data_IF_197737609754
#
_entry.id   IF_197737609754
#
_cell.length_a   1.000
_cell.length_b   1.000
_cell.length_c   1.000
_cell.angle_alpha   90.00
_cell.angle_beta   90.00
_cell.angle_gamma   90.00
#
_symmetry.space_group_name_H-M   'P 1'
#
loop_
_entity.id
_entity.type
_entity.pdbx_description
1 polymer ?
#
# COMPACT_ATOMS: atom_id res chain seq x y z
N UNK A 1 -18.61 17.50 5.51
CA UNK A 1 -17.46 15.99 5.29
C UNK A 1 -18.57 14.87 5.89
N UNK A 2 -18.69 14.06 5.02
CA UNK A 2 -19.76 12.73 5.47
C UNK A 2 -18.42 11.68 5.98
N UNK A 3 -18.35 11.45 7.26
CA UNK A 3 -18.07 10.32 7.43
C UNK A 3 -18.53 8.82 7.56
N UNK A 4 -20.03 9.04 7.20
CA UNK A 4 -20.23 8.10 7.23
C UNK A 4 -19.84 7.47 5.94
N UNK A 5 -19.94 8.06 4.91
CA UNK A 5 -19.59 7.92 3.41
C UNK A 5 -18.08 7.38 3.14
N UNK A 6 -17.36 7.75 4.33
CA UNK A 6 -15.66 6.98 4.47
C UNK A 6 -15.55 6.23 5.05
N UNK A 7 -16.32 5.43 6.05
CA UNK A 7 -16.78 4.22 6.59
C UNK A 7 -16.90 3.40 5.61
N UNK A 8 -17.96 3.67 4.66
CA UNK A 8 -18.10 2.97 3.04
C UNK A 8 -16.93 2.19 2.43
N UNK A 9 -16.29 3.86 2.25
CA UNK A 9 -14.86 4.04 1.53
C UNK A 9 -13.97 2.82 1.85
N UNK A 10 -13.60 3.22 3.14
CA UNK A 10 -12.26 2.46 3.83
C UNK A 10 -13.10 0.71 3.92
N UNK A 11 -14.26 0.35 3.92
CA UNK A 11 -14.92 -1.10 4.33
C UNK A 11 -14.92 -1.65 2.46
N UNK A 12 -15.30 -0.83 1.66
CA UNK A 12 -15.09 -0.96 0.15
C UNK A 12 -13.82 -1.45 -0.14
N UNK A 13 -12.43 -0.37 0.11
CA UNK A 13 -11.14 -0.90 -0.06
C UNK A 13 -10.70 -2.15 0.37
N UNK A 14 -11.03 -2.39 1.71
CA UNK A 14 -10.67 -3.91 2.50
C UNK A 14 -11.37 -5.20 1.88
N UNK A 15 -12.77 -5.05 1.36
CA UNK A 15 -13.06 -6.03 0.62
C UNK A 15 -12.74 -6.25 -1.05
N UNK A 16 -12.49 -4.96 -1.48
CA UNK A 16 -11.49 -4.96 -2.92
C UNK A 16 -10.58 -5.38 -3.07
N UNK A 17 -9.69 -5.38 -2.11
CA UNK A 17 -7.90 -5.84 -1.54
C UNK A 17 -8.25 -7.17 -1.29
N UNK A 18 -9.00 -7.84 -0.63
CA UNK A 18 -9.35 -9.41 -0.30
C UNK A 18 -9.61 -9.94 -1.47
N UNK A 19 -10.70 -9.20 -2.35
CA UNK A 19 -10.90 -10.30 -3.84
C UNK A 19 -10.12 -9.93 -4.46
N UNK A 20 -8.40 -9.43 -4.36
CA UNK A 20 -7.16 -9.36 -5.04
C UNK A 20 -7.96 -8.42 -6.28
N UNK A 21 -8.84 -7.14 -6.67
CA UNK A 21 -9.11 -6.74 -7.98
C UNK A 21 -7.93 -5.28 -8.18
N UNK A 22 -7.18 -5.58 -9.50
CA UNK A 22 -6.14 -4.79 -9.77
C UNK A 22 -6.75 -3.41 -9.50
N UNK A 23 -7.91 -3.16 -10.11
CA UNK A 23 -8.66 -1.57 -9.58
C UNK A 23 -10.29 -1.54 -9.29
N UNK A 24 -10.41 -0.50 -8.78
CA UNK A 24 -11.64 -0.05 -8.26
C UNK A 24 -12.39 0.91 -8.33
N UNK A 25 -13.24 1.47 -8.12
CA UNK A 25 -14.13 2.82 -7.83
C UNK A 25 -14.88 3.36 -6.36
N UNK A 26 -14.86 4.65 -6.47
CA UNK A 26 -15.20 5.20 -5.38
C UNK A 26 -15.90 6.02 -5.37
N UNK A 27 -16.70 6.58 -5.01
CA UNK A 27 -18.00 7.71 -5.07
C UNK A 27 -16.89 9.17 -5.26
N UNK A 28 -16.87 10.24 -5.99
CA UNK A 28 -16.21 11.04 -6.22
C UNK A 28 -16.72 12.37 -4.86
N UNK A 29 -15.50 12.78 -4.61
CA UNK A 29 -15.50 13.43 -3.58
C UNK A 29 -14.39 14.61 -2.54
N UNK A 30 -14.46 15.36 -2.91
CA UNK A 30 -13.04 16.07 -2.04
C UNK A 30 -12.55 15.73 -1.10
N UNK A 31 -12.90 14.88 -0.42
CA UNK A 31 -12.50 14.28 0.87
C UNK A 31 -11.69 12.95 0.49
N UNK A 32 -12.19 12.15 -0.03
CA UNK A 32 -11.69 10.76 -0.77
C UNK A 32 -11.27 11.23 -1.34
N UNK A 33 -11.06 12.04 -2.58
CA UNK A 33 -9.95 12.47 -3.60
C UNK A 33 -8.63 12.55 -2.34
N UNK A 34 -8.86 13.66 -1.49
CA UNK A 34 -7.61 13.97 -0.62
C UNK A 34 -6.73 12.84 0.05
N UNK A 35 -7.81 11.85 0.27
CA UNK A 35 -7.44 10.46 1.21
C UNK A 35 -6.75 9.84 -0.18
N UNK A 36 -7.43 9.59 -0.90
CA UNK A 36 -7.10 8.51 -1.79
C UNK A 36 -5.03 9.57 -2.65
N UNK A 37 -5.31 10.72 -2.63
CA UNK A 37 -4.07 11.07 -2.68
C UNK A 37 -3.02 10.84 -1.91
N UNK A 38 -3.11 10.83 -0.73
CA UNK A 38 -2.47 10.80 0.84
C UNK A 38 -1.77 9.54 0.80
N UNK A 39 -2.81 8.66 0.44
CA UNK A 39 -2.46 6.79 0.38
C UNK A 39 -1.45 6.72 -0.97
N UNK A 40 -1.63 7.68 -2.35
CA UNK A 40 -0.54 7.45 -3.22
C UNK A 40 0.40 7.64 -3.32
N UNK A 41 0.82 8.73 -2.35
CA UNK A 41 2.03 9.73 -2.02
C UNK A 41 2.83 8.82 -0.75
N UNK A 42 2.08 7.96 0.25
CA UNK A 42 2.78 6.90 0.99
C UNK A 42 2.97 5.70 1.03
N UNK A 43 2.42 5.76 -0.98
CA UNK A 43 2.94 4.51 -2.11
C UNK A 43 1.48 3.45 -1.66
N UNK A 44 0.51 2.96 -0.68
CA UNK A 44 -0.55 1.99 -0.44
C UNK A 44 -0.82 1.83 -1.79
N UNK A 45 -1.34 3.14 -2.47
CA UNK A 45 -2.67 2.79 -3.88
C UNK A 45 -1.28 3.38 -5.12
N UNK A 46 -1.70 2.26 -6.30
CA UNK A 46 -0.84 2.59 -7.35
C UNK A 46 -1.15 4.07 -7.97
N UNK A 47 -2.47 3.58 -8.66
CA UNK A 47 -2.95 5.28 -9.34
C UNK A 47 -4.01 5.99 -8.78
N UNK A 48 -4.59 7.25 -8.40
CA UNK A 48 -5.56 8.09 -8.38
C UNK A 48 -6.25 8.34 -9.71
N UNK A 49 -7.49 8.48 -10.39
CA UNK A 49 -7.64 9.01 -11.76
C UNK A 49 -9.20 9.05 -11.27
N UNK A 50 -9.99 10.36 -11.87
CA UNK A 50 -11.23 10.97 -12.07
C UNK A 50 -11.99 10.42 -13.53
N UNK A 51 -12.96 9.85 -13.67
CA UNK A 51 -13.73 8.82 -14.38
C UNK A 51 -15.25 9.08 -14.41
N UNK A 52 -15.74 8.40 -15.38
CA UNK A 52 -17.16 8.28 -15.40
C UNK A 52 -17.12 7.06 -14.43
N UNK A 53 -18.56 6.31 -14.46
CA UNK A 53 -19.26 5.00 -14.22
C UNK A 53 -18.37 3.73 -14.58
N UNK A 54 -17.73 3.26 -15.86
CA UNK A 54 -17.48 2.87 -16.74
C UNK A 54 -15.45 3.38 -16.21
N UNK A 55 -14.90 1.71 -16.21
CA UNK A 55 -13.69 2.16 -15.60
C UNK A 55 -12.42 2.74 -17.07
N UNK A 56 -12.07 3.72 -16.70
CA UNK A 56 -11.10 4.08 -17.56
C UNK A 56 -10.22 3.30 -18.40
N UNK A 57 -9.67 3.61 -19.55
CA UNK A 57 -8.56 2.72 -20.26
C UNK A 57 -7.34 2.31 -19.54
N UNK A 58 -6.68 0.73 -19.68
CA UNK A 58 -5.51 0.85 -18.70
C UNK A 58 -4.46 1.83 -19.45
N UNK A 59 -3.87 2.26 -19.04
CA UNK A 59 -2.24 2.81 -19.70
C UNK A 59 -1.33 1.80 -20.22
N UNK A 60 -0.93 2.04 -21.78
CA UNK A 60 -0.64 0.91 -22.33
C UNK A 60 0.96 0.70 -21.77
N UNK A 61 1.32 1.44 -21.25
CA UNK A 61 2.35 0.73 -20.58
C UNK A 61 3.00 0.52 -18.96
N UNK A 62 1.89 1.15 -18.47
CA UNK A 62 1.82 0.65 -17.05
C UNK A 62 0.84 -0.04 -16.54
N UNK A 63 -0.58 -0.28 -17.31
CA UNK A 63 -0.68 -1.60 -16.98
C UNK A 63 -2.42 -0.55 -15.66
N UNK A 64 -2.10 0.45 -15.17
CA UNK A 64 -2.83 1.22 -14.20
C UNK A 64 -3.60 2.60 -15.20
N UNK A 65 -4.74 2.90 -15.24
CA UNK A 65 -5.68 3.64 -15.01
C UNK A 65 -5.01 5.35 -15.20
N UNK A 66 -4.80 5.63 -16.42
CA UNK A 66 -4.28 6.92 -16.87
C UNK A 66 -5.47 8.15 -16.87
N UNK A 67 -5.32 9.76 -16.21
CA UNK A 67 -6.11 10.14 -16.52
C UNK A 67 -6.01 10.42 -18.29
N UNK A 68 -4.99 10.41 -19.09
CA UNK A 68 -4.23 10.98 -20.31
C UNK A 68 -4.75 9.62 -20.97
N UNK A 69 -5.79 9.98 -21.77
CA UNK A 69 -5.84 8.81 -22.91
C UNK A 69 -5.74 10.57 -23.85
N UNK A 70 -4.64 10.24 -24.85
CA UNK A 70 -4.38 11.18 -25.73
C UNK A 70 -5.51 11.17 -26.88
N UNK A 71 -6.97 10.28 -26.69
CA UNK A 71 -8.28 10.25 -27.61
C UNK A 71 -9.19 11.05 -26.97
N UNK A 72 -9.07 10.75 -25.28
CA UNK A 72 -10.89 11.38 -24.76
C UNK A 72 -10.23 12.57 -23.37
N UNK A 73 -9.77 13.59 -23.61
CA UNK A 73 -9.01 14.42 -22.67
C UNK A 73 -9.97 13.71 -21.24
N UNK A 74 -9.68 14.23 -19.97
CA UNK A 74 -10.12 14.31 -19.09
C UNK A 74 -11.43 15.93 -19.22
N UNK A 75 -12.31 15.21 -19.27
CA UNK A 75 -13.73 15.87 -19.32
C UNK A 75 -14.14 17.07 -18.08
N UNK A 76 -14.32 17.58 -18.06
CA UNK A 76 -13.92 19.35 -17.17
C UNK A 76 -15.28 18.65 -16.14
N UNK A 77 -14.99 19.07 -15.13
CA UNK A 77 -16.25 18.59 -13.80
C UNK A 77 -17.25 19.88 -13.85
N UNK A 78 -18.43 19.22 -14.73
CA UNK A 78 -19.45 20.02 -14.52
C UNK A 78 -20.57 19.84 -13.97
N UNK A 79 -21.92 20.54 -13.33
CA UNK A 79 -22.98 20.79 -12.63
C UNK A 79 -23.33 19.04 -12.95
N UNK A 80 -23.10 18.82 -14.86
CA UNK A 80 -24.66 18.54 -15.11
C UNK A 80 -23.65 16.44 -15.20
N UNK A 81 -22.42 16.59 -14.59
CA UNK A 81 -22.06 14.90 -14.34
C UNK A 81 -21.35 14.72 -13.13
N UNK A 82 -21.56 16.04 -12.33
CA UNK A 82 -20.91 15.58 -10.68
C UNK A 82 -21.21 14.71 -10.55
N UNK A 83 -22.78 13.96 -10.67
CA UNK A 83 -23.36 12.85 -9.90
C UNK A 83 -22.94 11.38 -10.47
N UNK A 84 -22.34 11.68 -11.96
CA UNK A 84 -21.99 10.28 -12.51
C UNK A 84 -20.48 10.11 -12.43
N UNK A 85 -19.92 11.09 -11.56
CA UNK A 85 -18.13 11.11 -11.74
C UNK A 85 -17.80 9.67 -10.71
N UNK A 86 -16.86 8.66 -10.64
CA UNK A 86 -16.21 8.08 -9.92
C UNK A 86 -14.53 8.39 -9.94
N UNK A 87 -14.04 8.42 -8.45
CA UNK A 87 -12.69 7.94 -8.26
C UNK A 87 -12.42 6.30 -8.66
N UNK A 88 -11.40 6.17 -9.66
CA UNK A 88 -10.74 4.86 -10.04
C UNK A 88 -9.30 5.02 -9.40
N UNK A 89 -9.02 3.46 -8.60
CA UNK A 89 -7.88 3.31 -7.97
C UNK A 89 -7.21 2.18 -8.54
N UNK A 90 -6.25 2.22 -8.64
CA UNK A 90 -5.29 1.38 -8.43
C UNK A 90 -4.61 0.84 -7.28
N UNK A 91 -5.11 -0.46 -7.25
CA UNK A 91 -4.25 -1.41 -5.85
C UNK A 91 -3.29 -1.81 -6.23
N UNK A 92 -2.77 -2.04 -4.83
CA UNK A 92 -0.91 -2.62 -5.31
C UNK A 92 -1.30 -4.40 -4.46
N UNK A 93 -0.31 -4.69 -5.13
CA UNK A 93 0.00 -6.02 -4.91
C UNK A 93 1.33 -6.39 -4.81
N UNK A 94 1.69 -7.86 -3.61
CA UNK A 94 3.24 -7.63 -3.78
C UNK A 94 3.41 -9.35 -3.23
N UNK A 95 4.16 -10.12 -3.54
CA UNK A 95 4.12 -11.49 -3.16
C UNK A 95 2.76 -12.12 -2.50
N UNK A 96 1.69 -11.51 -3.73
CA UNK A 96 0.42 -11.95 -3.72
C UNK A 96 -0.13 -11.51 -2.23
N UNK A 97 0.08 -10.75 -2.03
CA UNK A 97 -0.44 -9.78 -0.51
C UNK A 97 -0.84 -8.42 -0.85
N UNK A 98 -1.98 -8.15 -0.72
CA UNK A 98 -2.15 -6.73 -1.10
C UNK A 98 -1.42 -5.44 0.23
N UNK A 99 -0.78 -4.77 -0.62
CA UNK A 99 -0.10 -3.76 0.52
C UNK A 99 -0.82 -2.78 1.20
N UNK A 100 -1.66 -2.14 0.48
CA UNK A 100 -2.85 -1.32 1.18
C UNK A 100 -3.30 -2.11 2.54
N UNK A 101 -2.88 -3.63 2.94
CA UNK A 101 -3.66 -4.01 4.05
C UNK A 101 -5.01 -3.65 4.62
N UNK A 102 -5.07 -3.55 6.04
CA UNK A 102 -6.80 -2.90 6.52
C UNK A 102 -6.48 -1.62 6.71
N UNK A 103 -7.56 -0.84 6.00
CA UNK A 103 -8.05 0.66 6.57
C UNK A 103 -8.83 -0.08 7.58
N UNK A 104 -8.65 1.02 9.21
CA UNK A 104 -9.60 0.75 9.79
C UNK A 104 -10.22 2.47 10.10
N UNK A 105 -11.34 3.03 10.43
CA UNK A 105 -11.80 3.92 10.37
C UNK A 105 -11.62 4.23 12.41
N UNK A 106 -11.11 5.34 12.27
CA UNK A 106 -11.24 6.13 14.26
C UNK A 106 -12.11 6.70 14.42
N UNK A 107 -12.20 8.00 13.78
CA UNK A 107 -13.15 8.89 14.13
C UNK A 107 -14.76 8.20 13.01
N UNK A 108 -15.52 7.98 14.07
CA UNK A 108 -16.89 7.49 13.85
C UNK A 108 -17.57 8.47 13.61
N UNK A 109 -19.32 8.40 12.98
CA UNK A 109 -20.31 9.68 12.52
C UNK A 109 -20.52 9.94 14.30
N UNK A 110 -20.80 8.94 14.83
CA UNK A 110 -21.38 9.22 16.52
C UNK A 110 -19.91 10.22 17.15
N UNK A 111 -18.85 9.34 16.98
CA UNK A 111 -17.75 10.21 17.64
C UNK A 111 -16.73 10.80 16.78
N UNK A 112 -16.41 11.99 16.98
CA UNK A 112 -15.34 12.12 16.31
C UNK A 112 -13.97 12.18 16.78
N UNK A 113 -13.31 12.37 16.64
CA UNK A 113 -11.41 12.02 17.44
C UNK A 113 -10.71 12.80 16.68
N UNK A 114 -10.78 14.04 17.83
CA UNK A 114 -9.18 14.67 17.35
C UNK A 114 -8.18 14.79 18.10
N UNK A 115 -7.23 15.35 17.57
CA UNK A 115 -5.74 14.60 18.44
C UNK A 115 -4.79 16.12 18.33
N UNK A 116 -4.39 16.27 19.77
CA UNK A 116 -3.69 18.22 19.54
C UNK A 116 -2.06 17.17 19.35
N UNK A 117 -1.10 17.93 19.05
CA UNK A 117 0.33 17.70 18.35
C UNK A 117 1.49 17.02 19.65
N UNK A 118 0.89 16.90 20.88
CA UNK A 118 1.50 16.43 22.00
C UNK A 118 1.17 14.74 22.07
N UNK A 119 -0.68 14.85 21.67
CA UNK A 119 -0.87 13.52 21.46
C UNK A 119 -0.49 12.76 20.51
N UNK A 120 -0.32 13.30 19.35
CA UNK A 120 0.72 12.71 17.89
C UNK A 120 2.09 12.50 17.90
N UNK A 121 2.78 13.57 18.81
CA UNK A 121 3.71 12.47 19.91
C UNK A 121 3.86 11.73 20.31
N UNK A 122 2.86 11.24 21.04
CA UNK A 122 3.03 10.10 21.60
C UNK A 122 2.34 8.99 21.20
N UNK A 123 1.72 9.12 20.36
CA UNK A 123 1.04 8.12 19.38
C UNK A 123 2.24 7.71 18.30
N UNK A 124 3.27 8.16 17.64
CA UNK A 124 4.15 8.20 16.88
C UNK A 124 5.55 7.52 17.52
N UNK A 125 5.64 7.94 18.73
CA UNK A 125 6.78 6.66 19.60
C UNK A 125 6.07 5.33 20.02
N UNK A 126 4.80 5.23 19.82
CA UNK A 126 3.87 4.07 20.26
C UNK A 126 3.02 3.87 21.39
N UNK A 127 2.88 5.00 22.00
CA UNK A 127 2.44 5.20 23.02
C UNK A 127 0.62 5.47 22.82
N UNK A 128 -0.45 5.04 23.31
CA UNK A 128 -1.51 5.49 23.49
C UNK A 128 -2.24 7.28 23.67
N UNK A 129 -2.56 7.75 23.08
CA UNK A 129 -3.21 8.87 23.16
C UNK A 129 -4.75 9.13 23.21
N UNK A 130 -5.11 9.05 24.78
CA UNK A 130 -6.79 8.93 24.75
C UNK A 130 -7.54 7.53 23.91
N UNK A 131 -7.74 7.85 22.69
CA UNK A 131 -8.60 6.88 21.98
C UNK A 131 -7.77 6.36 21.22
N UNK A 132 -6.68 6.36 20.83
CA UNK A 132 -6.22 6.93 19.75
C UNK A 132 -4.69 5.94 20.05
N UNK A 133 -4.31 4.51 19.40
CA UNK A 133 -3.23 3.59 19.50
C UNK A 133 -1.68 4.21 18.97
N UNK A 134 -1.13 3.99 19.69
CA UNK A 134 -0.07 4.14 19.16
C UNK A 134 0.46 3.21 18.18
N UNK A 135 1.61 3.90 17.01
CA UNK A 135 2.05 2.90 16.18
C UNK A 135 3.20 2.85 16.55
N UNK A 136 2.61 0.88 16.37
CA UNK A 136 3.67 0.23 16.83
C UNK A 136 4.58 -0.45 15.32
N UNK A 137 4.31 -0.28 14.31
CA UNK A 137 4.68 -0.92 13.29
C UNK A 137 5.44 0.26 12.73
N UNK A 138 6.57 -0.09 11.95
CA UNK A 138 7.07 0.94 10.66
C UNK A 138 5.80 0.97 9.43
N UNK A 139 5.23 -0.17 9.31
CA UNK A 139 3.95 -0.37 8.25
C UNK A 139 2.46 0.20 8.54
N UNK A 140 2.33 0.47 9.81
CA UNK A 140 1.68 1.18 9.89
C UNK A 140 1.00 2.75 9.35
N UNK A 141 0.48 3.61 9.25
CA UNK A 141 0.13 5.06 9.00
C UNK A 141 -1.19 5.30 9.25
N UNK A 142 -1.56 6.87 9.75
CA UNK A 142 -2.62 7.20 10.52
C UNK A 142 -2.54 8.48 9.45
N UNK A 143 -3.74 8.69 8.89
CA UNK A 143 -3.94 9.66 8.30
C UNK A 143 -5.05 10.99 9.34
N UNK A 144 -4.69 11.99 9.02
CA UNK A 144 -5.43 12.79 10.05
C UNK A 144 -6.24 14.32 8.63
N UNK A 145 -7.54 14.70 8.97
CA UNK A 145 -7.66 15.92 8.64
C UNK A 145 -7.71 17.24 9.32
N UNK A 146 -6.26 18.10 8.47
CA UNK A 146 -5.84 19.02 9.12
C UNK A 146 -6.74 20.39 8.61
N UNK A 147 -6.40 21.75 8.95
CA UNK A 147 -6.12 22.81 8.17
C UNK A 147 -5.91 23.14 6.74
N UNK A 148 -4.64 22.46 6.76
CA UNK A 148 -3.39 22.10 5.55
C UNK A 148 -4.30 20.91 4.07
N UNK A 149 -4.92 20.01 4.83
CA UNK A 149 -5.76 19.07 4.48
C UNK A 149 -5.90 17.86 5.03
N UNK A 150 -5.79 16.64 3.95
CA UNK A 150 -5.58 15.32 4.50
C UNK A 150 -3.79 14.86 4.36
N UNK A 151 -3.04 14.59 6.15
CA UNK A 151 -2.02 13.91 5.96
C UNK A 151 -1.50 13.56 6.94
N UNK A 152 -0.33 12.80 6.50
CA UNK A 152 -0.24 11.01 7.31
C UNK A 152 0.65 11.74 9.28
N UNK A 153 0.19 11.11 10.30
CA UNK A 153 0.81 11.56 11.54
C UNK A 153 2.22 12.29 11.73
N UNK A 154 3.06 11.54 10.90
CA UNK A 154 4.31 12.22 11.00
C UNK A 154 5.03 13.55 10.05
N UNK A 155 4.20 13.81 9.15
CA UNK A 155 4.01 14.97 8.46
C UNK A 155 3.10 15.93 9.37
N UNK A 156 2.13 15.36 10.08
CA UNK A 156 1.73 16.32 11.12
C UNK A 156 2.44 16.73 11.92
N UNK A 157 3.43 16.18 12.96
CA UNK A 157 4.36 16.53 13.70
C UNK A 157 5.23 17.19 13.25
N UNK A 158 5.88 17.25 12.28
CA UNK A 158 6.82 17.91 11.33
C UNK A 158 6.38 19.35 10.98
N UNK A 159 4.90 19.26 11.19
CA UNK A 159 4.31 20.54 10.27
C UNK A 159 3.92 21.08 12.20
N UNK A 160 3.63 20.48 12.89
CA UNK A 160 3.17 21.26 14.00
C UNK A 160 1.52 21.54 14.12
N UNK A 161 0.70 20.13 13.15
CA UNK A 161 -0.63 20.29 12.99
C UNK A 161 -0.91 18.99 14.06
N UNK A 162 -2.49 19.79 14.65
CA UNK A 162 -3.27 18.55 15.09
C UNK A 162 -4.76 18.50 13.96
N UNK A 163 -5.19 17.69 14.52
CA UNK A 163 -6.68 17.47 14.06
C UNK A 163 -7.66 16.21 14.16
N UNK A 164 -8.52 16.15 13.37
CA UNK A 164 -9.71 14.77 13.45
C UNK A 164 -8.96 13.83 12.84
N UNK A 165 -8.48 12.79 13.52
CA UNK A 165 -7.93 11.47 13.64
C UNK A 165 -8.77 10.62 12.20
N UNK A 166 -8.74 10.52 11.09
CA UNK A 166 -9.74 10.04 9.60
C UNK A 166 -9.92 8.22 10.01
N UNK A 167 -8.37 7.62 9.85
CA UNK A 167 -8.37 6.40 9.37
C UNK A 167 -6.70 5.83 9.72
N UNK A 168 -6.97 4.87 9.88
CA UNK A 168 -5.43 3.79 10.42
C UNK A 168 -5.15 2.65 9.44
N UNK A 169 -4.55 2.72 8.60
CA UNK A 169 -3.27 1.66 8.22
C UNK A 169 -3.17 0.83 8.97
N UNK A 170 -3.65 -0.33 8.78
CA UNK A 170 -2.56 -1.42 9.97
C UNK A 170 -2.21 -2.41 8.68
N UNK A 171 -0.96 -3.07 9.66
CA UNK A 171 -0.25 -3.81 8.80
C UNK A 171 -1.09 -5.33 8.88
N UNK A 172 -1.06 -6.08 7.54
CA UNK A 172 -1.74 -7.50 7.99
C UNK A 172 -0.22 -8.08 7.60
N UNK A 173 -0.69 -8.74 8.93
CA UNK A 173 0.82 -9.71 9.24
C UNK A 173 0.62 -10.88 8.35
N UNK A 174 1.63 -11.03 7.55
CA UNK A 174 1.28 -12.17 6.53
C UNK A 174 1.59 -13.58 7.12
N UNK A 175 -0.14 -14.34 6.96
CA UNK A 175 -0.18 -15.43 7.90
C UNK A 175 0.20 -16.94 6.83
N UNK A 176 1.63 -16.93 7.43
CA UNK A 176 2.66 -18.23 7.10
C UNK A 176 1.74 -19.20 7.77
N UNK A 177 0.87 -20.09 7.49
CA UNK A 177 0.81 -21.28 8.25
C UNK A 177 0.20 -21.19 9.91
N UNK A 178 -0.54 -20.74 9.75
CA UNK A 178 -1.67 -20.90 11.27
C UNK A 178 -0.90 -20.11 12.54
N UNK A 179 0.60 -19.95 11.99
CA UNK A 179 0.77 -19.65 12.99
C UNK A 179 0.93 -17.88 12.73
N UNK A 180 0.78 -16.97 13.84
CA UNK A 180 0.73 -15.61 13.82
C UNK A 180 1.93 -14.96 14.49
N UNK A 181 2.60 -14.70 13.27
CA UNK A 181 4.49 -14.40 13.17
C UNK A 181 4.40 -12.91 13.05
N UNK A 182 4.17 -12.23 14.41
CA UNK A 182 4.68 -11.23 13.95
C UNK A 182 5.66 -10.48 12.98
N UNK A 183 6.00 -10.26 11.48
CA UNK A 183 6.73 -10.13 10.99
C UNK A 183 7.30 -8.75 11.44
N UNK A 184 8.10 -9.05 12.75
CA UNK A 184 9.44 -8.06 12.76
C UNK A 184 10.18 -8.03 11.99
N UNK A 185 10.39 -6.36 10.75
CA UNK A 185 11.16 -6.04 10.23
C UNK A 185 12.61 -6.64 9.50
N UNK A 186 12.41 -7.84 9.55
CA UNK A 186 13.59 -8.42 8.66
C UNK A 186 14.52 -6.86 8.10
N UNK A 187 15.35 -6.28 7.98
CA UNK A 187 16.46 -5.06 7.50
C UNK A 187 17.38 -6.37 7.50
N UNK A 188 17.71 -7.04 6.33
CA UNK A 188 18.80 -7.61 6.17
C UNK A 188 19.95 -7.22 6.25
N UNK A 189 21.00 -7.18 7.42
CA UNK A 189 22.10 -6.52 7.30
C UNK A 189 22.87 -5.97 6.46
N UNK A 190 23.54 -5.03 6.12
CA UNK A 190 23.95 -4.80 4.56
C UNK A 190 25.08 -5.95 4.02
N UNK A 191 25.22 -6.53 2.78
CA UNK A 191 26.35 -7.54 2.56
C UNK A 191 27.98 -6.78 3.11
N UNK A 192 28.82 -7.81 3.88
CA UNK A 192 29.74 -7.05 3.92
C UNK A 192 30.86 -6.92 3.17
N UNK A 193 31.27 -5.50 3.09
CA UNK A 193 32.36 -5.11 2.24
C UNK A 193 33.14 -6.20 1.75
N UNK A 194 33.02 -6.96 0.63
CA UNK A 194 33.57 -8.06 0.17
C UNK A 194 35.28 -7.40 -0.04
N UNK A 195 36.23 -7.72 1.05
CA UNK A 195 37.84 -7.45 0.70
C UNK A 195 38.16 -8.57 0.08
N UNK A 196 38.67 -8.65 -1.04
CA UNK A 196 38.99 -9.82 -1.71
C UNK A 196 40.65 -10.62 -0.80
N UNK A 197 40.69 -11.34 -0.08
CA UNK A 197 40.86 -12.67 0.40
C UNK A 197 40.84 -13.93 1.02
N UNK A 198 39.56 -14.09 1.13
CA UNK A 198 39.08 -15.74 1.73
C UNK A 198 37.69 -16.24 0.97
N UNK A 199 38.24 -16.67 -0.45
CA UNK A 199 37.49 -17.62 -1.38
C UNK A 199 38.45 -18.73 -0.85
N UNK A 200 38.10 -19.72 -0.15
CA UNK A 200 38.69 -21.41 -0.04
C UNK A 200 37.69 -21.71 1.06
N UNK A 201 36.92 -21.55 2.25
CA UNK A 201 36.45 -21.85 3.28
C UNK A 201 34.91 -22.11 3.33
N UNK A 202 34.38 -21.31 2.45
CA UNK A 202 32.61 -21.82 2.65
C UNK A 202 31.79 -22.98 1.38
N UNK A 203 32.96 -23.21 1.22
CA UNK A 203 32.64 -24.59 0.30
C UNK A 203 32.15 -26.35 1.07
N UNK A 204 32.21 -26.05 2.40
CA UNK A 204 31.92 -26.98 3.00
C UNK A 204 30.82 -27.01 3.75
N UNK A 205 29.98 -26.26 3.98
CA UNK A 205 29.11 -26.11 5.12
C UNK A 205 27.37 -26.39 4.94
N UNK A 206 27.28 -26.37 3.63
CA UNK A 206 25.72 -25.71 2.89
C UNK A 206 25.49 -27.01 1.69
N UNK A 207 25.32 -28.13 2.25
CA UNK A 207 24.95 -29.07 1.77
C UNK A 207 23.46 -28.65 0.74
N UNK A 208 23.46 -28.22 0.00
CA UNK A 208 22.54 -27.98 -1.24
C UNK A 208 22.95 -28.94 -2.56
N UNK A 209 22.15 -30.05 -2.12
CA UNK A 209 21.86 -30.76 -3.29
C UNK A 209 21.41 -29.87 -4.50
N UNK A 210 21.97 -29.73 -5.49
CA UNK A 210 21.02 -29.67 -6.98
C UNK A 210 21.19 -30.53 -7.81
N UNK A 211 20.05 -30.60 -8.40
CA UNK A 211 19.55 -31.59 -9.39
C UNK A 211 20.41 -31.36 -10.59
N UNK A 212 20.92 -32.21 -11.08
CA UNK A 212 22.09 -32.34 -11.67
C UNK A 212 20.95 -32.12 -13.46
N UNK A 213 21.47 -31.14 -14.22
CA UNK A 213 20.83 -31.37 -15.87
C UNK A 213 22.28 -31.99 -16.34
N UNK A 214 21.84 -33.34 -17.27
CA UNK A 214 23.04 -33.80 -17.86
C UNK A 214 23.87 -33.40 -19.47
N UNK A 215 24.75 -33.08 -19.38
CA UNK A 215 25.85 -32.76 -20.51
C UNK A 215 26.19 -33.99 -21.15
N UNK A 216 25.66 -34.65 -22.23
CA UNK A 216 26.67 -35.63 -23.01
C UNK A 216 28.46 -36.02 -22.76
N UNK A 217 27.99 -37.48 -23.15
CA UNK A 217 29.09 -38.03 -23.57
C UNK A 217 29.04 -38.89 -24.75
N UNK A 218 29.30 -38.36 -25.57
CA UNK A 218 29.47 -38.95 -26.96
C UNK A 218 30.97 -40.94 -26.59
N UNK A 219 30.88 -41.72 -27.07
CA UNK A 219 31.70 -42.34 -27.15
C UNK A 219 32.00 -42.72 -29.41
N UNK A 220 33.00 -42.56 -29.44
CA UNK A 220 33.88 -42.75 -30.66
C UNK A 220 33.65 -44.65 -31.07
N UNK A 221 34.02 -44.44 -32.92
CA UNK A 221 34.67 -45.69 -33.31
C UNK A 221 34.50 -46.93 -33.41
N UNK A 222 33.97 -47.51 -34.72
CA UNK A 222 34.73 -48.18 -35.45
C UNK A 222 33.88 -49.71 -36.11
N UNK A 223 33.65 -49.63 -36.77
CA UNK A 223 33.19 -50.78 -37.95
C UNK A 223 32.53 -51.95 -37.71
N UNK A 224 31.78 -51.89 -39.26
CA UNK A 224 31.96 -53.32 -40.05
C UNK A 224 30.88 -53.80 -40.70
N UNK A 225 30.82 -53.87 -41.97
CA UNK A 225 29.66 -54.41 -42.87
C UNK A 225 28.58 -54.30 -43.09
#
# INVERSE_FOLDING_TARGET
MSLVNLAHVCSHLNNASKARLGLTSVPHSNLHLKLCLALQNSGYISSVVRGGPTPPPPHTLLGHPAANDEAQGVEPLTQANIASRRLWLGLKYWQSEPVLGKISMISKPTRRITIDVAGLRRVIRGEKSDYVEGLRSPGESLYLSTDRGILEARECVEKKLGGLVLCRKDQQEANVGGKVARALSYVPPPPPSLTVSRITKARMEWGLRYPSSPSTRSPLLVTGL
#
